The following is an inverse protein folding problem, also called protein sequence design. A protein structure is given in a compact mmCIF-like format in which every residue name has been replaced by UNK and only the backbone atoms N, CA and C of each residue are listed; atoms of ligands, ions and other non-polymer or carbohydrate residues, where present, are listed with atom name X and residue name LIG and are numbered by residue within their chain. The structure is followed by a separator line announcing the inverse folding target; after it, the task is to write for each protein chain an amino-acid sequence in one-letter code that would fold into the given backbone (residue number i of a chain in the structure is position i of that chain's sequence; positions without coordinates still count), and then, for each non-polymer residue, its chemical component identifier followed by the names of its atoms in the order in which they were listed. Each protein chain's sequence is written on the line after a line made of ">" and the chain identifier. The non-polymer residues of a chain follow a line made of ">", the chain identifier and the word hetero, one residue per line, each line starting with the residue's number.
data_IF_516896093025
#
_entry.id   IF_516896093025
#
_cell.length_a   1.000
_cell.length_b   1.000
_cell.length_c   1.000
_cell.angle_alpha   90.00
_cell.angle_beta   90.00
_cell.angle_gamma   90.00
#
_symmetry.space_group_name_H-M   'P 1'
#
loop_
_entity.id
_entity.type
_entity.pdbx_description
1 polymer ?
#
# COMPACT_ATOMS: atom_id res chain seq x y z
N UNK A 1 -4.35 -17.38 2.65
CA UNK A 1 -3.23 -17.52 2.87
C UNK A 1 -2.06 -18.25 3.80
N UNK A 2 -0.94 -18.59 4.16
CA UNK A 2 -0.54 -19.09 4.47
C UNK A 2 0.72 -18.53 5.31
N UNK A 3 0.80 -18.14 6.83
CA UNK A 3 2.38 -17.50 7.07
C UNK A 3 2.67 -18.44 7.89
N UNK A 4 3.87 -18.59 7.36
CA UNK A 4 5.03 -19.22 7.88
C UNK A 4 6.59 -19.43 8.34
N UNK A 5 7.06 -19.62 9.56
CA UNK A 5 8.43 -19.21 9.36
C UNK A 5 9.03 -20.11 10.52
N UNK A 6 10.63 -20.74 9.63
CA UNK A 6 10.93 -22.03 10.21
C UNK A 6 10.26 -23.16 10.51
N UNK A 7 9.52 -23.47 9.73
CA UNK A 7 8.82 -24.45 9.87
C UNK A 7 7.48 -25.03 10.73
N UNK A 8 7.33 -23.59 11.24
CA UNK A 8 6.25 -23.33 12.03
C UNK A 8 4.93 -22.38 11.26
N UNK A 9 3.75 -22.91 11.48
CA UNK A 9 2.22 -22.00 10.97
C UNK A 9 1.82 -21.59 12.39
N UNK A 10 2.34 -20.21 11.33
CA UNK A 10 1.74 -18.61 13.17
C UNK A 10 0.49 -18.44 12.58
N UNK A 11 0.25 -18.41 11.18
CA UNK A 11 -1.63 -18.35 11.02
C UNK A 11 -2.42 -18.72 9.47
N UNK A 12 -3.20 -18.87 9.51
CA UNK A 12 -4.38 -19.08 7.89
C UNK A 12 -4.89 -18.02 7.53
N UNK A 13 -4.45 -16.64 6.84
CA UNK A 13 -5.60 -15.95 6.69
C UNK A 13 -6.64 -16.38 5.49
N UNK A 14 -7.30 -16.22 5.58
CA UNK A 14 -8.80 -16.46 4.94
C UNK A 14 -9.52 -15.44 4.43
N UNK A 15 -9.76 -15.57 2.68
CA UNK A 15 -10.55 -14.69 1.63
C UNK A 15 -11.59 -13.94 2.26
N UNK A 16 -12.36 -12.58 2.51
CA UNK A 16 -13.27 -11.92 2.64
C UNK A 16 -14.63 -11.84 1.72
N UNK A 17 -14.33 -11.47 0.49
CA UNK A 17 -15.10 -11.08 -0.43
C UNK A 17 -14.98 -12.38 -1.73
N UNK A 18 -15.26 -12.90 -1.90
CA UNK A 18 -15.53 -13.48 -3.25
C UNK A 18 -16.35 -13.53 -4.34
N UNK A 19 -15.58 -13.36 -5.44
CA UNK A 19 -16.07 -12.97 -6.96
C UNK A 19 -16.87 -13.69 -7.45
N UNK A 20 -17.98 -13.82 -7.72
CA UNK A 20 -19.44 -14.40 -8.45
C UNK A 20 -20.10 -13.70 -9.18
N UNK A 21 -19.38 -13.41 -10.29
CA UNK A 21 -19.75 -12.59 -11.44
C UNK A 21 -19.25 -12.31 -12.43
N UNK A 22 -19.43 -12.08 -13.86
CA UNK A 22 -18.58 -12.56 -15.04
C UNK A 22 -18.37 -14.10 -15.11
N UNK A 23 -16.97 -14.03 -15.28
CA UNK A 23 -16.29 -15.37 -15.33
C UNK A 23 -15.61 -16.09 -13.95
N UNK A 24 -15.75 -15.62 -12.83
CA UNK A 24 -15.49 -15.75 -11.56
C UNK A 24 -17.00 -16.40 -11.26
N UNK A 25 -16.99 -17.46 -10.53
CA UNK A 25 -18.23 -18.46 -9.65
C UNK A 25 -17.34 -19.38 -8.59
N UNK A 26 -16.03 -18.40 -7.46
CA UNK A 26 -16.18 -18.78 -6.49
C UNK A 26 -16.82 -19.17 -5.31
N UNK A 27 -17.73 -18.64 -5.11
CA UNK A 27 -19.00 -19.21 -3.85
C UNK A 27 -19.39 -21.10 -4.17
N UNK A 28 -18.83 -21.14 -5.25
CA UNK A 28 -19.54 -22.36 -6.07
C UNK A 28 -18.68 -23.48 -4.84
N UNK A 29 -17.17 -22.74 -4.98
CA UNK A 29 -16.36 -24.00 -4.45
C UNK A 29 -15.52 -23.60 -3.15
N UNK A 30 -15.61 -22.15 -2.25
CA UNK A 30 -15.16 -21.49 -1.31
C UNK A 30 -16.46 -21.11 -0.43
N UNK A 31 -16.05 -21.10 0.51
CA UNK A 31 -16.81 -20.20 1.76
C UNK A 31 -15.91 -18.73 2.35
N UNK A 32 -16.54 -18.08 2.79
CA UNK A 32 -15.81 -16.37 3.03
C UNK A 32 -15.42 -16.60 4.31
N UNK A 33 -14.26 -15.67 4.22
CA UNK A 33 -13.84 -15.54 6.14
C UNK A 33 -15.55 -15.30 6.96
N UNK A 34 -16.55 -14.58 6.79
CA UNK A 34 -17.61 -14.45 7.37
C UNK A 34 -18.56 -15.93 7.80
N UNK A 35 -18.14 -16.93 6.86
CA UNK A 35 -18.77 -18.13 7.23
C UNK A 35 -18.26 -18.85 8.33
N UNK A 36 -16.62 -18.64 9.24
CA UNK A 36 -16.01 -19.21 9.92
C UNK A 36 -16.77 -19.65 11.05
N UNK A 37 -17.06 -20.92 11.44
CA UNK A 37 -17.40 -21.64 12.79
C UNK A 37 -16.52 -21.09 13.29
N UNK A 38 -15.08 -21.28 13.26
CA UNK A 38 -13.90 -21.56 14.35
C UNK A 38 -12.70 -20.42 13.75
N UNK A 39 -12.01 -19.97 14.67
CA UNK A 39 -10.64 -19.31 14.60
C UNK A 39 -9.64 -19.73 14.80
N UNK A 40 -9.42 -20.67 14.54
CA UNK A 40 -8.27 -22.18 14.80
C UNK A 40 -8.05 -22.67 13.73
N UNK A 41 -7.40 -23.50 13.67
CA UNK A 41 -7.11 -25.14 13.54
C UNK A 41 -6.19 -25.60 13.76
N UNK A 42 -6.01 -26.70 14.46
CA UNK A 42 -5.02 -27.65 14.67
C UNK A 42 -4.26 -27.73 13.49
N UNK A 43 -2.56 -27.93 13.93
CA UNK A 43 -1.65 -28.41 13.12
C UNK A 43 -1.66 -30.02 12.82
N UNK A 44 -2.48 -30.83 13.82
CA UNK A 44 -2.40 -32.28 13.60
C UNK A 44 -3.51 -32.57 12.74
N UNK A 45 -4.45 -31.65 12.42
CA UNK A 45 -5.04 -32.20 11.31
C UNK A 45 -5.21 -31.32 10.15
N UNK A 46 -4.26 -30.15 9.85
CA UNK A 46 -3.75 -29.70 8.78
C UNK A 46 -2.46 -30.81 8.43
N UNK A 47 -1.47 -30.90 9.28
CA UNK A 47 -0.31 -31.53 8.72
C UNK A 47 -0.96 -33.68 8.99
N UNK A 48 -1.60 -33.93 9.37
CA UNK A 48 -2.00 -35.32 9.77
C UNK A 48 -0.86 -36.12 10.02
N UNK A 49 -0.12 -35.47 10.94
CA UNK A 49 0.54 -35.59 12.66
C UNK A 49 0.29 -35.42 13.69
N UNK A 50 0.20 -36.49 14.66
CA UNK A 50 -0.25 -35.78 16.02
C UNK A 50 1.28 -35.58 16.77
N UNK A 51 2.25 -35.56 16.74
CA UNK A 51 3.40 -34.97 17.02
C UNK A 51 3.71 -33.50 17.01
N UNK A 52 2.97 -32.71 15.90
CA UNK A 52 2.68 -31.40 16.34
C UNK A 52 1.62 -30.46 16.61
N UNK A 53 1.09 -30.66 17.68
CA UNK A 53 -0.46 -29.78 18.23
C UNK A 53 -0.41 -28.83 18.52
N UNK A 54 -0.49 -27.79 17.66
CA UNK A 54 -0.95 -26.58 18.05
C UNK A 54 -1.61 -25.53 17.27
N UNK A 55 -2.56 -25.18 18.03
CA UNK A 55 -3.51 -24.68 17.55
C UNK A 55 -3.38 -23.53 16.27
N UNK A 56 -3.48 -23.29 15.19
CA UNK A 56 -3.31 -22.27 14.12
C UNK A 56 -4.17 -20.82 13.75
N UNK A 57 -3.91 -19.79 14.17
CA UNK A 57 -5.06 -18.82 13.57
C UNK A 57 -5.80 -18.52 12.25
N UNK A 58 -6.79 -18.87 12.43
CA UNK A 58 -7.48 -18.92 11.24
C UNK A 58 -8.36 -17.73 11.53
N UNK A 59 -8.46 -16.92 10.31
CA UNK A 59 -9.25 -16.22 9.81
C UNK A 59 -8.96 -14.94 8.97
N UNK A 60 -9.61 -13.43 8.58
CA UNK A 60 -9.01 -12.35 7.75
C UNK A 60 -8.92 -11.09 8.75
N UNK A 61 -8.66 -11.45 10.27
CA UNK A 61 -8.22 -10.27 10.96
C UNK A 61 -7.19 -10.42 11.59
N UNK A 62 -5.92 -11.03 11.15
CA UNK A 62 -4.42 -11.76 11.66
C UNK A 62 -3.97 -10.55 11.36
N UNK A 63 -2.73 -10.14 12.43
CA UNK A 63 -1.40 -9.33 12.16
C UNK A 63 -0.46 -9.90 12.40
N UNK A 64 0.78 -9.57 12.36
CA UNK A 64 1.67 -10.43 11.85
C UNK A 64 2.85 -9.50 12.36
N UNK A 65 3.84 -9.68 13.70
CA UNK A 65 4.91 -9.04 14.19
C UNK A 65 5.77 -9.73 14.40
N UNK A 66 6.77 -8.77 13.45
CA UNK A 66 8.57 -8.73 13.80
C UNK A 66 8.74 -8.30 14.53
N UNK A 67 9.08 -8.50 15.81
CA UNK A 67 10.01 -7.65 16.84
C UNK A 67 10.87 -6.77 16.44
N UNK A 68 11.09 -5.56 16.66
CA UNK A 68 11.97 -4.39 16.12
C UNK A 68 11.72 -4.36 14.42
N UNK A 69 10.78 -4.73 13.72
CA UNK A 69 10.99 -4.45 12.66
C UNK A 69 9.55 -3.34 11.73
N UNK A 70 8.44 -4.67 11.70
CA UNK A 70 7.52 -3.95 11.34
C UNK A 70 6.33 -5.27 11.36
N UNK A 71 4.81 -4.68 11.27
CA UNK A 71 3.98 -5.55 11.20
C UNK A 71 3.11 -5.65 9.92
N UNK A 72 2.60 -6.49 9.46
CA UNK A 72 2.11 -6.89 8.27
C UNK A 72 1.02 -7.24 8.10
N UNK A 73 -0.14 -7.50 7.44
CA UNK A 73 -1.13 -8.27 6.66
C UNK A 73 -1.40 -8.88 5.83
N UNK A 74 -2.25 -9.94 5.60
CA UNK A 74 -2.44 -10.45 4.31
C UNK A 74 -4.07 -10.00 4.13
N UNK A 75 -4.52 -9.64 2.63
CA UNK A 75 -5.97 -10.33 1.99
C UNK A 75 -5.29 -10.72 1.01
N UNK A 76 -6.90 -11.26 0.02
CA UNK A 76 -6.64 -11.89 -1.55
C UNK A 76 -7.53 -11.45 -1.87
N UNK A 77 -6.31 -11.51 -3.73
CA UNK A 77 -7.52 -11.00 -4.30
C UNK A 77 -8.44 -9.89 -4.44
N UNK A 78 -10.18 -10.23 -4.56
CA UNK A 78 -10.74 -9.56 -4.31
C UNK A 78 -11.31 -8.77 -3.11
N UNK A 79 -10.46 -9.08 -2.41
CA UNK A 79 -10.66 -7.87 -1.16
C UNK A 79 -9.89 -7.09 -1.41
N UNK A 80 -9.16 -6.92 -2.46
CA UNK A 80 -8.71 -5.20 -2.94
C UNK A 80 -9.47 -5.00 -3.58
N UNK A 81 -10.49 -4.96 -3.99
CA UNK A 81 -11.42 -4.39 -5.03
C UNK A 81 -12.68 -4.00 -4.32
N UNK A 82 -12.91 -4.64 -2.57
CA UNK A 82 -13.80 -3.73 -1.97
C UNK A 82 -13.67 -2.18 -1.32
N UNK A 83 -15.09 -2.04 -1.42
CA UNK A 83 -14.60 -0.54 -1.23
C UNK A 83 -14.11 0.11 0.18
N UNK A 84 -14.37 -0.82 1.44
CA UNK A 84 -13.62 -0.94 2.65
C UNK A 84 -13.33 -2.63 2.54
N UNK A 85 -11.61 -2.58 2.04
CA UNK A 85 -11.11 -4.01 2.17
C UNK A 85 -11.10 -3.91 3.49
N UNK A 86 -9.80 -5.69 3.71
CA UNK A 86 -9.63 -6.04 5.01
C UNK A 86 -8.78 -5.12 5.23
N UNK A 87 -7.47 -4.89 4.83
CA UNK A 87 -6.28 -3.92 4.39
C UNK A 87 -6.91 -2.78 5.11
N UNK A 88 -7.95 -2.07 5.44
CA UNK A 88 -8.44 -1.02 6.06
C UNK A 88 -8.03 -1.06 7.55
N UNK A 89 -8.55 -1.95 8.19
CA UNK A 89 -8.46 -2.21 9.24
C UNK A 89 -7.49 -3.14 10.08
N UNK A 90 -6.26 -3.65 9.19
CA UNK A 90 -4.99 -4.35 9.18
C UNK A 90 -4.42 -2.74 9.29
N UNK A 91 -4.32 -1.67 8.52
CA UNK A 91 -3.71 -0.75 8.61
C UNK A 91 -3.75 -0.09 10.05
N UNK A 92 -5.20 0.34 10.16
CA UNK A 92 -5.47 1.23 11.37
C UNK A 92 -5.45 0.67 12.36
N UNK A 93 -4.61 -0.73 12.36
CA UNK A 93 -4.69 -1.26 13.77
C UNK A 93 -2.74 -1.80 13.85
N UNK A 94 -2.24 -1.22 12.89
CA UNK A 94 -0.31 -1.46 13.00
C UNK A 94 -0.11 -1.71 11.97
N UNK A 95 -0.73 -2.68 10.74
CA UNK A 95 0.00 -2.82 9.98
C UNK A 95 0.74 -1.91 8.89
N UNK A 96 2.37 -2.03 8.80
CA UNK A 96 2.34 -1.05 7.64
C UNK A 96 2.78 -1.82 6.49
N UNK A 97 2.81 -3.49 6.39
CA UNK A 97 3.07 -3.41 5.37
C UNK A 97 1.80 -4.41 4.84
N UNK A 98 1.23 -4.51 3.75
CA UNK A 98 -0.03 -5.46 2.95
C UNK A 98 0.57 -6.38 1.99
N UNK A 99 0.18 -7.48 2.13
CA UNK A 99 0.26 -8.07 1.64
C UNK A 99 -0.82 -9.17 0.41
N UNK A 100 -1.00 -8.34 -1.08
CA UNK A 100 -2.24 -9.40 -1.69
C UNK A 100 -1.71 -10.46 -2.67
N UNK A 101 -2.55 -10.90 -2.32
CA UNK A 101 -1.87 -12.95 -3.12
C UNK A 101 -3.37 -12.73 -4.09
N UNK A 102 -3.36 -12.52 -5.59
CA UNK A 102 -4.20 -12.72 -6.51
C UNK A 102 -3.88 -13.81 -7.54
N UNK A 103 -5.22 -14.05 -8.00
CA UNK A 103 -5.06 -14.80 -8.86
C UNK A 103 -6.22 -14.25 -10.00
N UNK A 104 -5.67 -12.63 -10.50
CA UNK A 104 -6.55 -11.54 -11.31
C UNK A 104 -6.26 -11.88 -12.21
N UNK A 105 -7.54 -12.58 -13.94
CA UNK A 105 -6.99 -12.65 -15.15
C UNK A 105 -6.72 -11.28 -15.78
N UNK A 106 -6.54 -11.00 -16.62
CA UNK A 106 -6.11 -9.74 -17.55
C UNK A 106 -6.79 -9.54 -18.82
N UNK A 107 -7.59 -8.77 -18.58
CA UNK A 107 -8.41 -8.15 -19.77
C UNK A 107 -7.49 -6.66 -20.18
N UNK A 108 -8.34 -6.11 -21.09
CA UNK A 108 -7.46 -4.97 -21.56
C UNK A 108 -7.93 -4.06 -20.63
N UNK A 109 -6.61 -3.29 -20.27
CA UNK A 109 -6.98 -2.05 -19.39
C UNK A 109 -7.34 -2.42 -17.94
N UNK A 110 -7.22 -3.93 -17.50
CA UNK A 110 -7.17 -4.41 -15.87
C UNK A 110 -5.93 -4.01 -15.41
N UNK A 111 -4.83 -4.28 -16.09
CA UNK A 111 -3.64 -3.50 -15.74
C UNK A 111 -3.29 -2.55 -15.38
N UNK A 112 -3.83 -1.18 -16.17
CA UNK A 112 -3.64 0.13 -15.74
C UNK A 112 -4.61 0.56 -14.07
N UNK A 113 -5.74 -0.24 -14.27
CA UNK A 113 -6.65 -0.25 -13.13
C UNK A 113 -6.57 -0.34 -11.93
N UNK A 114 -5.09 -2.14 -11.90
CA UNK A 114 -5.14 -2.78 -10.82
C UNK A 114 -3.91 -1.71 -9.94
N UNK A 115 -3.30 -0.92 -11.16
CA UNK A 115 -1.95 -0.47 -10.90
C UNK A 115 -2.60 1.00 -9.88
N UNK A 116 -3.82 1.59 -10.34
CA UNK A 116 -4.19 3.12 -10.04
C UNK A 116 -4.88 2.33 -8.42
N UNK A 117 -5.43 1.18 -8.39
CA UNK A 117 -6.00 0.80 -6.98
C UNK A 117 -4.70 0.54 -5.77
N UNK A 118 -3.62 0.15 -6.39
CA UNK A 118 -2.67 -0.78 -5.17
C UNK A 118 -1.92 0.55 -5.11
N UNK A 119 -1.31 1.58 -5.77
CA UNK A 119 -1.41 2.96 -6.03
C UNK A 119 -2.10 3.54 -4.64
N UNK A 120 -3.44 3.58 -4.90
CA UNK A 120 -4.58 4.48 -3.96
C UNK A 120 -4.36 3.90 -2.68
N UNK A 121 -4.61 2.13 -2.90
CA UNK A 121 -4.55 2.01 -1.13
C UNK A 121 -3.33 2.08 -0.62
N UNK A 122 -1.76 2.06 -1.62
CA UNK A 122 -0.90 2.37 -0.54
C UNK A 122 -0.75 3.55 0.07
N UNK A 123 -1.65 4.93 -0.96
CA UNK A 123 -1.48 6.30 -0.08
C UNK A 123 -2.73 6.10 1.24
N UNK A 124 -3.92 5.99 0.59
CA UNK A 124 -4.92 6.13 1.40
C UNK A 124 -4.56 5.52 3.26
N UNK A 125 -3.96 4.73 3.05
CA UNK A 125 -3.96 3.42 4.68
C UNK A 125 -2.66 3.40 4.82
N UNK A 126 -1.33 4.69 4.37
CA UNK A 126 -0.34 4.91 4.56
C UNK A 126 0.91 3.92 4.83
N UNK A 127 0.87 2.84 3.85
CA UNK A 127 0.99 1.34 4.33
C UNK A 127 2.30 1.39 2.75
N UNK A 128 2.83 0.19 3.30
CA UNK A 128 3.11 -0.37 1.72
C UNK A 128 2.31 -1.84 1.16
N UNK A 129 2.27 -1.47 -0.01
CA UNK A 129 1.44 -2.37 -0.27
C UNK A 129 1.84 -3.42 -1.42
N UNK A 130 1.78 -4.98 -1.06
CA UNK A 130 2.61 -5.67 -2.23
C UNK A 130 1.59 -6.55 -2.62
N UNK A 131 1.23 -6.26 -3.96
CA UNK A 131 0.70 -7.23 -4.84
C UNK A 131 1.34 -8.24 -5.98
N UNK A 132 0.72 -9.48 -5.61
CA UNK A 132 1.36 -10.53 -6.14
C UNK A 132 0.01 -11.42 -6.99
N UNK A 133 0.42 -11.70 -8.28
CA UNK A 133 -0.57 -12.14 -9.12
C UNK A 133 -0.42 -13.51 -9.87
N UNK A 134 -1.24 -14.38 -10.18
CA UNK A 134 -0.87 -15.54 -10.82
C UNK A 134 -0.26 -15.47 -12.39
N UNK A 135 0.80 -16.18 -12.92
CA UNK A 135 1.28 -16.52 -13.50
C UNK A 135 1.00 -16.92 -14.81
N UNK A 136 1.37 -17.16 -15.95
CA UNK A 136 1.04 -17.47 -17.40
C UNK A 136 0.65 -18.88 -17.03
N UNK A 137 1.55 -19.39 -16.49
CA UNK A 137 1.51 -21.15 -16.33
C UNK A 137 -0.09 -21.42 -15.46
N UNK A 138 -0.53 -20.94 -14.78
CA UNK A 138 -1.87 -20.93 -14.15
C UNK A 138 -2.84 -20.15 -15.48
N UNK A 139 -2.67 -20.06 -17.04
CA UNK A 139 -3.78 -19.59 -17.59
C UNK A 139 -4.76 -20.77 -17.93
N UNK A 140 -5.95 -20.67 -17.90
CA UNK A 140 -6.26 -21.80 -18.11
C UNK A 140 -7.11 -21.74 -19.99
N UNK A 141 -8.47 -22.36 -20.10
CA UNK A 141 -9.03 -22.00 -21.64
C UNK A 141 -9.94 -20.67 -21.47
N UNK A 142 -10.18 -20.13 -20.21
CA UNK A 142 -11.26 -19.43 -20.11
C UNK A 142 -10.43 -17.99 -20.00
N UNK A 143 -9.33 -18.15 -19.01
CA UNK A 143 -8.74 -17.30 -18.45
C UNK A 143 -7.17 -17.05 -18.82
N UNK A 144 -6.47 -15.94 -18.55
CA UNK A 144 -4.92 -15.71 -19.14
C UNK A 144 -5.04 -14.73 -17.77
N UNK A 145 -3.25 -15.39 -17.61
CA UNK A 145 -2.80 -14.52 -16.20
C UNK A 145 -1.28 -13.93 -15.82
N UNK A 146 -1.23 -12.89 -16.25
CA UNK A 146 0.05 -11.82 -16.62
C UNK A 146 1.06 -12.15 -15.63
N UNK A 147 0.89 -12.63 -14.06
CA UNK A 147 1.88 -12.94 -13.19
C UNK A 147 2.22 -11.25 -12.88
N UNK A 148 1.13 -10.45 -12.63
CA UNK A 148 1.33 -8.72 -12.86
C UNK A 148 2.23 -8.26 -11.04
N UNK A 149 2.68 -8.24 -10.72
CA UNK A 149 3.74 -8.19 -9.59
C UNK A 149 3.94 -6.28 -9.10
N UNK A 150 3.89 -5.83 -8.12
CA UNK A 150 3.82 -4.28 -7.89
C UNK A 150 4.03 -4.59 -6.21
N UNK A 151 5.23 -3.51 -5.93
CA UNK A 151 5.12 -3.14 -4.47
C UNK A 151 5.20 -1.32 -4.57
N UNK A 152 4.17 -1.06 -4.18
CA UNK A 152 3.86 0.34 -3.49
C UNK A 152 4.04 1.01 -2.24
N UNK A 153 4.71 2.24 -2.10
CA UNK A 153 5.04 2.59 -0.78
C UNK A 153 4.33 4.31 -1.04
N UNK A 154 3.55 4.64 0.19
CA UNK A 154 2.78 5.77 -0.09
C UNK A 154 1.94 6.26 -1.23
N UNK A 155 1.91 5.60 -2.36
CA UNK A 155 1.75 6.01 -3.65
C UNK A 155 2.88 5.95 -5.02
N UNK A 156 3.47 5.70 -4.26
CA UNK A 156 4.60 5.80 -5.61
C UNK A 156 5.11 3.96 -5.66
N UNK A 157 5.03 4.46 -6.79
CA UNK A 157 5.73 2.41 -7.68
C UNK A 157 7.26 2.37 -7.08
N UNK A 158 7.48 1.52 -6.04
CA UNK A 158 8.78 0.94 -5.77
C UNK A 158 9.27 0.26 -7.03
N UNK A 159 9.02 -0.97 -7.47
CA UNK A 159 8.75 -2.10 -8.29
C UNK A 159 7.79 -2.41 -8.83
N UNK A 160 7.96 -2.77 -10.29
CA UNK A 160 6.94 -3.49 -11.03
C UNK A 160 7.18 -4.22 -12.26
N UNK A 161 6.63 -5.56 -13.04
CA UNK A 161 7.14 -6.30 -13.30
C UNK A 161 6.67 -5.63 -14.72
N UNK A 162 7.55 -6.36 -15.77
CA UNK A 162 7.47 -6.40 -16.98
C UNK A 162 5.38 -7.11 -16.71
N UNK A 163 4.72 -7.05 -18.91
CA UNK A 163 3.88 -6.92 -18.87
C UNK A 163 3.17 -8.01 -18.77
N UNK A 164 4.04 -9.17 -19.47
CA UNK A 164 3.99 -10.66 -19.00
C UNK A 164 5.02 -11.47 -19.23
N UNK A 165 5.05 -12.45 -17.74
CA UNK A 165 6.14 -12.87 -17.51
C UNK A 165 5.79 -14.43 -17.81
N UNK A 166 6.97 -14.57 -18.75
CA UNK A 166 6.78 -16.21 -19.36
C UNK A 166 7.55 -17.29 -18.06
N UNK A 167 7.71 -16.48 -17.21
CA UNK A 167 8.83 -17.43 -16.46
C UNK A 167 8.40 -16.64 -14.82
N UNK A 168 8.94 -17.90 -13.93
CA UNK A 168 9.12 -17.13 -12.39
C UNK A 168 9.62 -15.73 -12.45
N UNK A 169 9.31 -15.17 -11.45
CA UNK A 169 9.73 -13.68 -11.40
C UNK A 169 9.79 -13.33 -9.91
N UNK A 170 10.88 -12.80 -9.84
CA UNK A 170 10.82 -12.48 -8.00
C UNK A 170 11.44 -10.54 -8.48
N UNK A 171 10.07 -9.75 -7.41
CA UNK A 171 10.26 -8.47 -7.79
C UNK A 171 10.69 -8.05 -6.44
N UNK A 172 11.76 -7.33 -6.21
CA UNK A 172 12.54 -7.02 -4.64
C UNK A 172 12.61 -5.37 -5.10
N UNK A 173 12.52 -4.85 -3.63
CA UNK A 173 12.68 -3.48 -3.78
C UNK A 173 12.54 -2.90 -1.84
N UNK A 174 13.41 -2.13 -1.67
CA UNK A 174 13.14 -1.95 -0.57
C UNK A 174 11.80 -0.94 -0.03
N UNK A 175 12.05 -1.18 1.27
CA UNK A 175 10.91 -0.38 1.57
C UNK A 175 11.18 0.52 3.30
N UNK A 176 10.64 1.49 3.43
CA UNK A 176 10.88 2.65 4.46
C UNK A 176 9.96 2.92 5.46
N UNK A 177 10.08 1.56 6.43
CA UNK A 177 9.06 1.60 7.57
C UNK A 177 9.15 2.56 8.78
N UNK A 178 10.19 3.36 8.68
CA UNK A 178 10.29 4.32 9.61
C UNK A 178 9.39 6.19 9.31
N UNK A 179 9.67 5.57 8.12
CA UNK A 179 8.99 7.14 7.09
C UNK A 179 7.47 6.59 7.09
N UNK A 180 6.72 5.23 6.67
CA UNK A 180 5.67 5.59 7.09
C UNK A 180 5.20 5.72 8.44
N UNK A 181 5.90 5.02 9.24
CA UNK A 181 5.62 5.73 11.03
C UNK A 181 5.36 6.67 11.24
N UNK A 182 6.40 7.05 10.61
CA UNK A 182 6.62 8.98 10.69
C UNK A 182 5.73 10.11 10.46
N UNK A 183 4.86 8.99 8.95
CA UNK A 183 4.13 9.78 8.11
C UNK A 183 3.02 9.47 9.19
N UNK A 184 2.40 8.86 9.29
CA UNK A 184 1.05 7.94 10.49
C UNK A 184 1.16 8.77 11.83
N UNK A 185 2.20 9.29 12.39
CA UNK A 185 2.44 10.10 13.53
C UNK A 185 1.97 11.56 13.34
N UNK A 186 1.88 11.93 12.28
CA UNK A 186 2.07 13.13 11.61
C UNK A 186 0.58 13.68 11.13
N UNK A 187 0.00 12.58 10.50
CA UNK A 187 -1.39 12.54 10.35
C UNK A 187 -2.44 11.78 11.31
N UNK A 188 -3.36 12.99 11.24
CA UNK A 188 -3.84 13.08 12.24
C UNK A 188 -5.10 12.54 11.87
N UNK A 189 -5.82 13.20 10.31
CA UNK A 189 -7.12 12.23 9.82
C UNK A 189 -7.13 10.93 9.82
N UNK A 190 -5.57 10.06 9.27
CA UNK A 190 -5.34 9.38 10.00
C UNK A 190 -5.72 8.63 11.41
N UNK A 191 -5.03 9.07 12.30
CA UNK A 191 -5.14 8.64 14.27
C UNK A 191 -6.65 8.91 14.18
N UNK A 192 -7.71 9.25 13.98
CA UNK A 192 -8.62 10.34 14.41
C UNK A 192 -9.67 8.71 13.46
N UNK A 193 -9.42 8.57 12.04
CA UNK A 193 -9.88 7.43 11.26
C UNK A 193 -9.73 5.91 12.06
N UNK A 194 -7.94 5.67 12.51
CA UNK A 194 -8.24 4.72 13.34
C UNK A 194 -8.41 4.36 14.74
N UNK A 195 -8.38 5.57 15.53
CA UNK A 195 -9.28 5.74 16.67
C UNK A 195 -11.09 5.84 16.64
N UNK A 196 -11.38 6.18 15.48
CA UNK A 196 -12.90 5.90 15.47
C UNK A 196 -13.37 4.37 14.84
N UNK A 197 -12.68 4.27 13.68
CA UNK A 197 -13.03 2.50 13.32
C UNK A 197 -11.97 1.24 13.29
N UNK A 198 -10.93 1.48 14.33
CA UNK A 198 -9.88 0.73 14.17
C UNK A 198 -10.64 -0.43 15.03
N UNK A 199 -11.25 -0.26 15.87
CA UNK A 199 -11.93 -1.22 16.67
C UNK A 199 -13.19 -1.95 16.38
N UNK A 200 -13.69 -1.35 14.60
CA UNK A 200 -14.37 -2.09 14.36
C UNK A 200 -14.70 -3.70 14.08
N UNK A 201 -13.07 -4.15 13.70
CA UNK A 201 -12.45 -5.24 13.90
C UNK A 201 -12.12 -5.89 14.77
N UNK A 202 -12.35 -6.99 15.67
CA UNK A 202 -10.99 -7.11 16.61
C UNK A 202 -9.78 -7.84 16.16
N UNK A 203 -8.98 -7.01 15.57
CA UNK A 203 -7.78 -7.58 14.65
C UNK A 203 -6.72 -8.15 16.30
N UNK A 204 -6.43 -9.63 15.77
CA UNK A 204 -5.43 -10.37 16.14
C UNK A 204 -3.86 -10.56 16.36
N UNK A 205 -3.21 -10.11 16.93
CA UNK A 205 -1.57 -9.98 16.52
C UNK A 205 -1.03 -11.13 17.22
N UNK A 206 -0.34 -11.76 16.08
CA UNK A 206 0.70 -12.74 15.84
C UNK A 206 2.06 -12.57 16.20
N UNK A 207 3.05 -12.71 17.20
CA UNK A 207 4.08 -12.42 16.98
C UNK A 207 4.85 -13.64 16.33
N UNK A 208 5.52 -13.04 15.29
CA UNK A 208 6.73 -13.89 14.65
C UNK A 208 8.10 -13.70 15.72
N UNK A 209 8.28 -14.80 15.92
CA UNK A 209 9.64 -14.38 16.98
C UNK A 209 11.33 -14.75 15.41
N UNK A 210 11.10 -14.00 15.10
CA UNK A 210 11.96 -13.47 14.40
C UNK A 210 13.75 -13.26 15.15
N UNK A 211 14.81 -13.39 14.90
CA UNK A 211 15.42 -13.52 16.03
C UNK A 211 16.99 -13.12 15.12
N UNK A 212 17.03 -13.10 14.02
CA UNK A 212 18.11 -12.69 12.89
C UNK A 212 18.08 -11.27 12.47
N UNK A 213 19.67 -10.31 13.23
CA UNK A 213 19.77 -8.95 12.49
C UNK A 213 19.41 -9.43 10.78
N UNK A 214 18.82 -8.33 9.96
CA UNK A 214 18.65 -8.46 8.83
C UNK A 214 19.79 -7.73 8.53
N UNK A 215 20.98 -7.89 8.30
CA UNK A 215 21.99 -6.96 7.27
C UNK A 215 22.15 -6.83 6.04
N UNK A 216 22.10 -5.82 5.57
CA UNK A 216 21.84 -5.50 4.43
C UNK A 216 23.56 -4.50 3.79
N UNK A 217 23.27 -5.82 2.51
CA UNK A 217 24.66 -5.24 1.69
C UNK A 217 24.63 -3.85 1.25
N UNK A 218 23.44 -3.35 1.09
CA UNK A 218 23.52 -2.01 0.93
C UNK A 218 21.67 -1.46 0.09
N UNK A 219 21.51 -0.46 0.50
CA UNK A 219 19.76 -0.09 -0.44
C UNK A 219 20.27 -0.07 -2.03
N UNK A 220 18.94 -0.66 -1.90
CA UNK A 220 18.02 -0.77 -3.27
C UNK A 220 17.55 0.80 -3.93
N UNK A 221 17.56 1.57 -2.78
CA UNK A 221 16.62 2.65 -2.97
C UNK A 221 17.36 3.31 -3.75
N UNK A 222 17.24 4.08 -4.69
CA UNK A 222 17.72 5.05 -5.32
C UNK A 222 17.04 6.85 -4.38
N UNK A 223 17.87 7.89 -3.47
CA UNK A 223 17.77 8.87 -2.87
C UNK A 223 17.89 9.73 -4.47
N UNK A 224 16.98 10.57 -4.09
CA UNK A 224 17.11 11.54 -5.04
C UNK A 224 17.67 12.90 -4.00
N UNK A 225 19.30 13.18 -4.76
CA UNK A 225 19.66 14.23 -4.34
C UNK A 225 19.39 16.09 -4.25
N UNK A 226 18.27 15.66 -4.92
CA UNK A 226 17.36 17.00 -5.28
C UNK A 226 15.93 17.09 -4.97
N UNK A 227 15.37 17.01 -3.89
CA UNK A 227 14.42 16.28 -3.35
C UNK A 227 13.08 17.23 -3.53
N UNK A 228 13.25 18.94 -3.41
CA UNK A 228 12.99 20.12 -3.86
C UNK A 228 12.96 20.36 -5.12
N UNK A 229 13.55 19.78 -6.10
CA UNK A 229 13.60 20.11 -7.36
C UNK A 229 13.31 19.00 -8.39
N UNK A 230 12.50 18.55 -9.57
CA UNK A 230 12.32 17.94 -10.12
C UNK A 230 13.38 18.03 -11.26
N UNK A 231 14.09 16.51 -11.50
CA UNK A 231 15.32 16.64 -12.11
C UNK A 231 14.87 16.62 -13.70
N UNK A 232 13.13 16.28 -14.33
CA UNK A 232 12.65 16.08 -15.76
C UNK A 232 12.44 17.58 -15.67
N UNK A 233 12.77 18.28 -16.86
CA UNK A 233 12.57 19.91 -16.83
C UNK A 233 11.06 20.37 -16.97
N UNK A 234 10.57 18.94 -18.04
CA UNK A 234 9.00 19.59 -17.79
C UNK A 234 8.00 19.29 -16.68
N UNK A 235 8.11 18.63 -15.42
CA UNK A 235 7.90 18.28 -13.98
C UNK A 235 8.46 20.00 -13.83
N UNK A 236 9.52 19.93 -13.91
CA UNK A 236 10.44 21.25 -12.93
C UNK A 236 9.70 22.52 -13.63
N UNK A 237 9.67 22.84 -14.85
CA UNK A 237 8.54 24.16 -15.52
C UNK A 237 7.19 24.41 -14.88
N UNK A 238 6.30 23.00 -14.81
CA UNK A 238 4.93 22.99 -14.28
C UNK A 238 5.14 23.23 -12.84
N UNK A 239 5.56 22.46 -12.16
CA UNK A 239 6.09 22.89 -10.84
C UNK A 239 6.34 24.56 -10.80
N UNK A 240 6.93 24.91 -11.19
CA UNK A 240 7.51 26.32 -10.97
C UNK A 240 6.42 27.26 -11.05
N UNK A 241 5.41 26.46 -12.28
CA UNK A 241 4.38 27.35 -12.98
C UNK A 241 3.03 27.14 -11.82
N UNK A 242 3.15 26.26 -10.98
CA UNK A 242 2.36 26.08 -10.11
C UNK A 242 2.24 26.73 -9.01
N UNK A 243 3.37 27.03 -8.41
CA UNK A 243 3.88 27.53 -7.06
C UNK A 243 3.83 29.04 -7.34
N UNK A 244 3.94 29.60 -8.29
CA UNK A 244 4.03 31.03 -9.34
C UNK A 244 2.65 31.42 -9.06
N UNK A 245 1.42 29.62 -9.61
CA UNK A 245 0.20 30.87 -9.51
C UNK A 245 -0.18 30.93 -8.37
N UNK A 246 0.39 29.74 -7.15
CA UNK A 246 -0.52 29.92 -6.36
C UNK A 246 0.00 31.00 -5.05
N UNK A 247 1.05 31.59 -5.48
CA UNK A 247 1.78 33.04 -4.96
C UNK A 247 0.68 34.10 -5.24
N UNK A 248 0.60 34.59 -6.47
CA UNK A 248 -0.06 34.72 -6.76
C UNK A 248 -1.49 34.93 -6.79
N UNK A 249 -2.20 33.81 -6.34
CA UNK A 249 -3.39 33.61 -6.49
C UNK A 249 -3.76 34.45 -4.77
N UNK A 250 -2.70 33.52 -3.98
CA UNK A 250 -2.82 34.18 -2.54
C UNK A 250 -2.58 35.92 -1.99
N UNK A 251 -1.20 36.34 -2.91
CA UNK A 251 -1.33 37.42 -3.04
C UNK A 251 -2.37 38.51 -3.25
N UNK A 252 -2.68 38.09 -4.43
CA UNK A 252 -4.16 39.04 -5.25
C UNK A 252 -5.29 38.99 -4.06
N UNK A 253 -5.63 37.70 -3.43
CA UNK A 253 -6.77 37.53 -2.28
C UNK A 253 -6.46 38.80 -1.20
N UNK A 254 -4.79 38.66 -0.81
CA UNK A 254 -4.99 39.72 0.53
C UNK A 254 -5.12 41.13 -0.21
N UNK A 255 -4.64 41.16 -1.23
CA UNK A 255 -5.14 42.98 -1.73
C UNK A 255 -6.13 43.42 -1.61
N UNK A 256 -6.84 42.42 -2.35
CA UNK A 256 -8.63 42.41 -2.62
C UNK A 256 -9.24 43.30 -1.09
N UNK A 257 -8.75 42.03 0.16
CA UNK A 257 -9.24 42.79 1.36
C UNK A 257 -8.62 44.22 2.20
N UNK A 258 -7.29 44.18 1.34
CA UNK A 258 -6.67 45.34 2.30
C UNK A 258 -6.52 46.95 0.83
N UNK A 259 -7.29 46.78 0.54
CA UNK A 259 -7.91 48.15 -1.02
C UNK A 259 -6.83 48.37 -1.65
N UNK A 260 -6.08 47.18 -2.09
CA UNK A 260 -4.84 47.12 -3.46
C UNK A 260 -3.71 48.09 -3.16
N UNK A 261 -3.56 48.20 -2.21
CA UNK A 261 -2.10 49.35 -2.05
C UNK A 261 -1.43 48.55 -1.35
N UNK A 262 -0.27 48.41 -1.93
CA UNK A 262 0.85 47.83 -1.27
C UNK A 262 2.75 48.75 -1.52
N UNK A 263 3.31 48.40 -0.48
CA UNK A 263 4.50 48.70 -0.37
C UNK A 263 5.78 47.44 -0.15
N UNK A 264 6.39 47.58 -1.41
CA UNK A 264 7.63 45.80 -1.75
C UNK A 264 8.96 46.97 -1.65
N UNK A 265 9.60 46.25 -0.21
CA UNK A 265 10.85 46.67 -0.25
C UNK A 265 11.84 45.57 -1.05
N UNK A 266 12.17 46.55 -2.19
CA UNK A 266 13.21 45.49 -3.41
C UNK A 266 14.71 45.64 -2.61
N UNK A 267 15.38 44.55 -2.42
CA UNK A 267 17.00 44.48 -1.84
C UNK A 267 18.04 43.96 -2.49
N UNK A 268 17.23 43.79 -4.31
CA UNK A 268 17.98 43.70 -5.07
C UNK A 268 18.43 41.81 -4.91
N UNK A 269 17.81 41.11 -4.01
CA UNK A 269 18.08 39.50 -3.66
C UNK A 269 16.63 39.10 -4.77
N UNK A 270 17.21 37.44 -5.04
CA UNK A 270 16.00 36.93 -5.82
C UNK A 270 14.40 36.96 -5.21
N UNK A 271 14.09 36.77 -3.30
CA UNK A 271 12.91 37.19 -2.87
C UNK A 271 12.43 37.78 -3.40
N UNK A 272 12.94 38.98 -3.00
CA UNK A 272 12.14 40.76 -3.76
C UNK A 272 11.74 40.84 -5.14
N UNK A 273 12.69 40.48 -5.50
CA UNK A 273 12.56 40.86 -6.72
C UNK A 273 11.65 39.59 -7.63
N UNK A 274 11.72 38.88 -7.11
CA UNK A 274 10.49 37.38 -7.53
C UNK A 274 9.14 37.92 -6.85
N UNK A 275 8.83 38.40 -5.73
CA UNK A 275 8.03 39.48 -5.27
C UNK A 275 7.53 40.78 -5.98
N UNK A 276 8.07 41.37 -6.49
CA UNK A 276 8.20 42.23 -7.54
C UNK A 276 7.39 41.68 -9.10
N UNK A 277 7.82 40.79 -9.80
CA UNK A 277 7.45 40.10 -10.90
C UNK A 277 6.19 39.66 -10.26
N UNK A 278 5.69 39.19 -9.16
CA UNK A 278 4.22 38.74 -8.98
C UNK A 278 3.48 39.79 -8.72
N UNK A 279 3.84 41.01 -8.85
CA UNK A 279 2.48 42.12 -8.80
C UNK A 279 2.83 43.13 -10.07
N UNK A 280 3.39 42.50 -11.24
CA UNK A 280 3.08 43.11 -12.06
C UNK A 280 2.30 42.19 -13.27
N UNK A 281 2.24 41.38 -12.92
CA UNK A 281 1.09 40.22 -13.44
C UNK A 281 -0.46 40.58 -13.11
N UNK A 282 -0.96 40.81 -14.14
CA UNK A 282 -2.70 40.85 -13.91
C UNK A 282 -3.42 39.93 -13.65
#
# INVERSE_FOLDING_TARGET
>A
AVTAYRGHIYGITVKTFLPNYNEFYEKRWFSSARELSTDHIYASELLGSEECDYAIPLGNNLIYHLPDAFCFGAEICEDLWAPIPPSAFMAMSGAELILNLSASNDTIGKREYREKLVKEKSTSLMCTYLYASAGANESTTDLIFSGHCMICEGGKMLAENSRIAENNYLLVADIDIERIQADRLKGKTYQDCAGTYGSAVSMRQILIPVSEAFESDGSLRSVNPHPFTPGDTKRRQKRCMDIFHMQIGGLAKRLSICGGKMVIGVSGGMDSTLSLLWLHRP
#
